data_IF_306808502984
#
_entry.id   IF_306808502984
#
_cell.length_a   1.000
_cell.length_b   1.000
_cell.length_c   1.000
_cell.angle_alpha   90.00
_cell.angle_beta   90.00
_cell.angle_gamma   90.00
#
_symmetry.space_group_name_H-M   'P 1'
#
loop_
_entity.id
_entity.type
_entity.pdbx_description
1 polymer ?
#
# COMPACT_ATOMS: atom_id res chain seq x y z
N UNK A 1 25.17 13.37 -4.71
CA UNK A 1 24.46 12.61 -3.66
C UNK A 1 22.65 13.12 -3.88
N UNK A 2 22.12 11.90 -4.59
CA UNK A 2 20.70 11.69 -4.67
C UNK A 2 20.44 11.46 -3.38
N UNK A 3 19.61 12.16 -2.83
CA UNK A 3 18.91 11.50 -1.59
C UNK A 3 17.64 11.28 -2.27
N UNK A 4 17.55 9.82 -2.37
CA UNK A 4 16.15 9.14 -2.80
C UNK A 4 15.81 9.49 -1.46
N UNK A 5 14.27 10.31 -1.97
CA UNK A 5 13.52 10.30 -0.47
C UNK A 5 13.06 9.44 -0.20
N UNK A 6 13.06 8.79 0.87
CA UNK A 6 13.19 7.50 1.72
C UNK A 6 11.64 8.08 2.61
N UNK A 7 10.87 8.32 2.04
CA UNK A 7 9.41 8.62 2.68
C UNK A 7 9.40 7.16 3.16
N UNK A 8 9.84 6.31 3.32
CA UNK A 8 9.52 5.15 4.33
C UNK A 8 10.71 5.07 5.20
N UNK A 9 11.14 6.30 6.57
CA UNK A 9 11.31 5.85 8.00
C UNK A 9 10.59 5.50 8.69
N UNK A 10 10.28 4.22 8.60
CA UNK A 10 9.81 3.01 9.28
C UNK A 10 9.62 3.53 10.41
N UNK A 11 8.43 3.64 11.49
CA UNK A 11 8.44 4.90 12.60
C UNK A 11 9.77 3.85 13.57
N UNK A 12 10.51 4.34 14.15
CA UNK A 12 11.79 4.49 15.00
C UNK A 12 11.39 2.99 16.38
N UNK A 13 10.45 2.74 16.60
CA UNK A 13 9.79 1.13 17.24
C UNK A 13 9.64 -0.16 16.37
N UNK A 14 9.35 0.37 14.91
CA UNK A 14 9.33 -1.04 14.69
C UNK A 14 10.90 -1.58 14.35
N UNK A 15 10.98 -2.29 15.22
CA UNK A 15 12.82 -2.83 14.60
C UNK A 15 12.23 -3.97 14.15
N UNK A 16 12.38 -3.95 12.48
CA UNK A 16 12.53 -4.93 11.84
C UNK A 16 13.97 -4.63 11.24
N UNK A 17 14.22 -6.43 12.15
CA UNK A 17 15.88 -6.58 12.13
C UNK A 17 16.19 -6.84 10.42
N UNK A 18 15.45 -7.74 9.73
CA UNK A 18 15.82 -8.36 8.54
C UNK A 18 14.80 -7.94 7.60
N UNK A 19 15.21 -8.37 6.27
CA UNK A 19 14.67 -7.82 4.99
C UNK A 19 13.02 -8.84 4.93
N UNK A 20 13.17 -10.06 5.34
CA UNK A 20 12.13 -10.22 5.58
C UNK A 20 11.23 -9.83 6.12
N UNK A 21 11.20 -9.28 7.35
CA UNK A 21 10.23 -8.49 8.14
C UNK A 21 10.34 -7.57 8.17
N UNK A 22 10.84 -6.76 7.40
CA UNK A 22 10.38 -5.35 6.50
C UNK A 22 9.53 -5.71 5.41
N UNK A 23 9.79 -6.84 4.23
CA UNK A 23 8.93 -7.23 3.11
C UNK A 23 7.40 -7.64 3.74
N UNK A 24 7.29 -8.31 5.05
CA UNK A 24 5.71 -8.74 5.57
C UNK A 24 5.25 -7.39 6.01
N UNK A 25 5.78 -6.29 6.47
CA UNK A 25 5.70 -4.88 7.19
C UNK A 25 5.22 -3.89 5.91
N UNK A 26 5.58 -4.35 4.26
CA UNK A 26 5.26 -3.66 3.47
C UNK A 26 4.29 -4.05 2.68
N UNK A 27 3.89 -5.62 2.96
CA UNK A 27 3.06 -6.32 2.33
C UNK A 27 1.93 -5.98 3.20
N UNK A 28 1.72 -5.99 4.54
CA UNK A 28 0.57 -5.39 5.70
C UNK A 28 0.26 -3.83 5.19
N UNK A 29 1.28 -3.41 5.42
CA UNK A 29 0.58 -1.69 5.04
C UNK A 29 0.09 -1.55 3.59
N UNK A 30 0.64 -2.65 2.77
CA UNK A 30 -0.09 -2.41 1.40
C UNK A 30 -1.43 -2.80 1.17
N UNK A 31 -1.81 -3.96 1.68
CA UNK A 31 -3.09 -4.40 2.26
C UNK A 31 -3.94 -3.39 2.76
N UNK A 32 -3.33 -2.36 4.08
CA UNK A 32 -4.05 -1.85 4.51
C UNK A 32 -4.64 -0.76 3.94
N UNK A 33 -3.60 0.21 2.90
CA UNK A 33 -3.90 0.61 2.02
C UNK A 33 -5.12 0.93 1.37
N UNK A 34 -5.05 -0.58 0.64
CA UNK A 34 -5.79 -1.03 -0.30
C UNK A 34 -7.31 -0.75 0.14
N UNK A 35 -7.36 -1.76 1.68
CA UNK A 35 -8.29 -1.36 2.45
C UNK A 35 -9.28 -0.26 2.47
N UNK A 36 -8.22 0.74 3.10
CA UNK A 36 -8.59 1.93 3.18
C UNK A 36 -9.44 2.69 2.39
N UNK A 37 -8.89 2.35 0.52
CA UNK A 37 -8.41 3.02 -0.66
C UNK A 37 -10.19 2.48 -1.32
N UNK A 38 -10.64 1.20 -0.58
CA UNK A 38 -11.80 0.96 -0.58
C UNK A 38 -13.01 1.39 0.30
N UNK A 39 -12.89 1.35 1.49
CA UNK A 39 -13.98 2.33 2.19
C UNK A 39 -14.13 3.51 1.70
N UNK A 40 -12.62 4.41 0.81
CA UNK A 40 -13.18 5.50 0.52
C UNK A 40 -13.86 6.00 -0.45
N UNK A 41 -14.03 4.27 -1.80
CA UNK A 41 -14.75 4.73 -2.70
C UNK A 41 -16.55 4.17 -2.11
N UNK A 42 -16.47 3.30 -1.62
CA UNK A 42 -17.65 3.29 -0.88
C UNK A 42 -18.42 4.15 -0.60
N UNK A 43 -17.85 5.46 -0.42
CA UNK A 43 -18.38 6.22 0.23
C UNK A 43 -18.61 7.68 -0.37
N UNK A 44 -19.71 9.09 -0.51
CA UNK A 44 -20.04 9.35 -1.35
C UNK A 44 -19.08 10.88 -1.35
N UNK A 45 -19.08 11.69 -2.60
CA UNK A 45 -17.69 12.11 -2.74
C UNK A 45 -18.00 13.69 -2.94
N UNK A 46 -17.40 13.58 -1.67
CA UNK A 46 -17.09 15.02 -1.15
C UNK A 46 -15.87 15.38 -1.92
N UNK A 47 -15.28 16.50 -2.23
CA UNK A 47 -13.97 17.08 -2.93
C UNK A 47 -12.48 16.49 -2.49
N UNK A 48 -12.74 16.84 -0.99
CA UNK A 48 -11.92 16.21 -0.18
C UNK A 48 -11.81 15.11 0.09
N UNK A 49 -12.47 14.09 -0.19
CA UNK A 49 -12.62 12.75 -0.44
C UNK A 49 -11.97 12.33 -1.63
N UNK A 50 -12.57 12.94 -2.41
CA UNK A 50 -11.95 12.76 -3.96
C UNK A 50 -10.22 13.23 -3.98
N UNK A 51 -9.86 13.88 -2.97
CA UNK A 51 -8.03 14.20 -2.89
C UNK A 51 -7.79 13.39 -2.49
N UNK A 52 -8.45 12.12 -1.24
CA UNK A 52 -7.78 11.67 0.09
C UNK A 52 -7.34 10.46 -1.03
N UNK A 53 -8.56 9.82 -2.11
CA UNK A 53 -8.72 8.41 -3.08
C UNK A 53 -7.25 9.09 -3.85
N UNK A 54 -7.04 9.78 -4.37
CA UNK A 54 -6.06 10.69 -5.61
C UNK A 54 -4.76 10.57 -4.47
N UNK A 55 -4.25 10.99 -3.19
CA UNK A 55 -3.58 10.90 -2.43
C UNK A 55 -3.36 9.16 -1.73
N UNK A 56 -4.39 8.59 -1.51
CA UNK A 56 -4.17 7.02 -1.31
C UNK A 56 -3.43 5.82 -2.34
N UNK A 57 -3.82 6.59 -3.56
CA UNK A 57 -3.55 5.98 -4.79
C UNK A 57 -2.18 5.93 -5.23
N UNK A 58 -1.45 6.87 -4.94
CA UNK A 58 -0.01 7.01 -5.28
C UNK A 58 0.39 6.66 -4.18
N UNK A 59 0.28 6.80 -2.70
CA UNK A 59 0.77 6.19 -1.96
C UNK A 59 0.90 4.68 -2.11
N UNK A 60 0.10 3.91 -2.84
CA UNK A 60 -0.16 2.66 -3.07
C UNK A 60 0.75 2.25 -4.36
N UNK A 61 0.80 2.84 -4.87
CA UNK A 61 1.72 3.25 -6.29
C UNK A 61 3.27 2.95 -5.20
N UNK A 62 3.23 4.08 -4.76
CA UNK A 62 4.93 4.34 -4.12
C UNK A 62 5.43 3.17 -3.54
N UNK A 63 3.91 2.39 -2.80
CA UNK A 63 4.41 1.31 -2.01
C UNK A 63 4.63 -0.23 -2.61
N UNK A 64 4.16 -0.15 -4.16
CA UNK A 64 3.82 -1.09 -4.90
C UNK A 64 5.15 -1.24 -5.65
N UNK A 65 6.39 -0.05 -5.95
CA UNK A 65 7.31 0.18 -6.62
C UNK A 65 8.18 -0.06 -5.50
N UNK A 66 7.75 -0.15 -3.76
CA UNK A 66 9.43 -0.52 -2.77
C UNK A 66 9.33 -1.69 -2.48
N UNK A 67 7.72 -3.16 -2.66
CA UNK A 67 7.66 -4.01 -2.56
C UNK A 67 8.48 -4.74 -3.77
N UNK A 68 8.14 -3.85 -5.14
CA UNK A 68 9.09 -4.70 -6.13
C UNK A 68 10.87 -4.55 -5.91
N UNK A 69 11.25 -3.75 -5.41
CA UNK A 69 12.24 -3.47 -5.15
C UNK A 69 12.81 -4.37 -3.87
N UNK A 70 12.25 -4.78 -3.53
CA UNK A 70 12.31 -6.01 -2.14
C UNK A 70 11.88 -7.54 -2.85
N UNK A 71 11.45 -7.19 -3.98
CA UNK A 71 11.37 -8.60 -4.89
C UNK A 71 9.88 -9.35 -4.21
N UNK A 72 8.60 -8.89 -3.78
CA UNK A 72 7.71 -9.12 -3.55
C UNK A 72 6.25 -8.50 -3.81
N UNK A 73 6.63 -8.43 -5.33
CA UNK A 73 5.65 -8.00 -6.83
C UNK A 73 4.43 -8.80 -6.71
N UNK A 74 4.76 -10.64 -6.45
CA UNK A 74 3.96 -11.16 -6.89
C UNK A 74 2.78 -11.37 -5.93
N UNK A 75 3.35 -10.79 -4.67
CA UNK A 75 2.47 -10.68 -2.86
C UNK A 75 1.87 -9.81 -3.15
N UNK A 76 2.73 -8.32 -3.87
CA UNK A 76 1.32 -7.39 -4.02
C UNK A 76 0.47 -7.63 -4.77
N UNK A 77 1.21 -8.37 -6.03
CA UNK A 77 -0.42 -8.49 -6.99
C UNK A 77 -1.04 -9.37 -6.44
N UNK A 78 -1.14 -10.16 -5.70
CA UNK A 78 -2.01 -11.24 -5.38
C UNK A 78 -2.69 -10.21 -4.19
N UNK A 79 -2.62 -9.65 -3.56
CA UNK A 79 -3.09 -8.53 -3.00
C UNK A 79 -4.21 -7.69 -3.49
N UNK A 80 -3.92 -7.23 -4.49
CA UNK A 80 -4.91 -6.18 -5.77
C UNK A 80 -5.49 -7.44 -6.14
N UNK A 81 -5.39 -8.63 -6.43
CA UNK A 81 -6.33 -9.51 -7.24
C UNK A 81 -7.43 -9.69 -6.06
N UNK A 82 -6.96 -10.15 -4.74
CA UNK A 82 -7.78 -10.86 -3.49
C UNK A 82 -8.65 -9.38 -3.08
N UNK A 83 -8.74 -7.77 -3.32
CA UNK A 83 -9.17 -7.19 -3.18
C UNK A 83 -10.09 -7.11 -4.25
N UNK A 84 -10.12 -6.93 -5.59
CA UNK A 84 -10.69 -7.45 -6.47
C UNK A 84 -11.71 -8.59 -6.45
N UNK A 85 -11.66 -8.94 -6.24
CA UNK A 85 -12.25 -10.99 -6.05
C UNK A 85 -13.33 -10.70 -4.78
N UNK A 86 -13.00 -10.14 -3.82
CA UNK A 86 -13.71 -10.05 -2.75
C UNK A 86 -15.64 -9.37 -2.76
N UNK A 87 -15.26 -8.65 -3.93
CA UNK A 87 -16.51 -7.78 -4.65
C UNK A 87 -16.93 -8.14 -5.66
N UNK A 88 -17.14 -9.88 -6.18
CA UNK A 88 -17.98 -10.18 -7.17
C UNK A 88 -19.16 -11.17 -5.85
N UNK A 89 -19.98 -11.14 -5.16
CA UNK A 89 -20.91 -12.17 -4.78
C UNK A 89 -21.32 -12.52 -5.94
N UNK A 90 -21.07 -13.96 -6.39
CA UNK A 90 -22.52 -14.52 -7.35
C UNK A 90 -23.94 -14.65 -7.10
#
# INVERSE_FOLDING_TARGET
>A
MQELLMISVLPWVAHCVTQEQIGRFELVRMAFFLLKLRKLELQDGSQEREFERVLLRNAIFQQYVSLRTLGLSEQAHQLFQTDHCALRPC
#
